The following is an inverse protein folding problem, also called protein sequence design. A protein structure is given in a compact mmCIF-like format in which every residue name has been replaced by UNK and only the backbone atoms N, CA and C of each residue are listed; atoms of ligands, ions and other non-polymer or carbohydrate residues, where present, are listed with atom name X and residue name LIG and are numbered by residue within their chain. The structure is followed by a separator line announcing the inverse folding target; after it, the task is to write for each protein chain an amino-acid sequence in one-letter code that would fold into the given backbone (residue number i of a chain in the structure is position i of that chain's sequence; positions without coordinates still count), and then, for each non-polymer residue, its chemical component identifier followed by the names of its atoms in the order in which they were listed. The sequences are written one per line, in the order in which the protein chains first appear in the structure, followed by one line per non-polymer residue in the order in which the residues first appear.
data_IF_815795587279
#
_entry.id   IF_815795587279
#
_cell.length_a   1.000
_cell.length_b   1.000
_cell.length_c   1.000
_cell.angle_alpha   90.00
_cell.angle_beta   90.00
_cell.angle_gamma   90.00
#
_symmetry.space_group_name_H-M   'P 1'
#
loop_
_entity.id
_entity.type
_entity.pdbx_description
1 polymer ?
#
# COMPACT_ATOMS: atom_id res chain seq x y z
N UNK A 1 -17.89 -14.25 -48.59
CA UNK A 1 -17.28 -12.95 -47.55
C UNK A 1 -17.38 -11.71 -48.05
N UNK A 2 -18.13 -10.92 -49.27
CA UNK A 2 -18.13 -9.92 -49.60
C UNK A 2 -19.70 -9.16 -48.58
N UNK A 3 -20.44 -10.18 -48.14
CA UNK A 3 -21.89 -10.50 -47.69
C UNK A 3 -21.57 -9.79 -45.87
N UNK A 4 -20.90 -10.35 -45.30
CA UNK A 4 -20.72 -9.80 -43.92
C UNK A 4 -20.07 -8.21 -43.94
N UNK A 5 -19.35 -7.65 -45.03
CA UNK A 5 -19.06 -6.29 -44.67
C UNK A 5 -19.92 -5.36 -45.12
N UNK A 6 -21.02 -5.88 -45.30
CA UNK A 6 -21.62 -4.57 -45.77
C UNK A 6 -23.25 -4.60 -44.59
N UNK A 7 -22.51 -5.39 -43.67
CA UNK A 7 -23.65 -5.48 -42.64
C UNK A 7 -23.44 -4.63 -41.48
N UNK A 8 -24.73 -3.77 -41.73
CA UNK A 8 -24.48 -2.32 -40.32
C UNK A 8 -23.84 -2.88 -38.79
N UNK A 9 -24.30 -3.77 -38.51
CA UNK A 9 -23.39 -4.58 -37.65
C UNK A 9 -21.98 -5.21 -37.08
N UNK A 10 -21.75 -5.53 -38.75
CA UNK A 10 -20.19 -6.14 -38.33
C UNK A 10 -19.36 -4.88 -38.56
N UNK A 11 -19.30 -3.77 -39.29
CA UNK A 11 -18.96 -2.39 -39.15
C UNK A 11 -18.58 -2.15 -37.96
N UNK A 12 -19.84 -2.07 -36.87
CA UNK A 12 -20.19 -1.25 -35.84
C UNK A 12 -19.62 -1.77 -34.71
N UNK A 13 -19.43 -3.34 -34.83
CA UNK A 13 -18.42 -4.56 -34.29
C UNK A 13 -17.18 -4.33 -34.23
N UNK A 14 -16.85 -3.56 -35.86
CA UNK A 14 -15.09 -3.59 -36.09
C UNK A 14 -14.76 -2.68 -35.29
N UNK A 15 -15.58 -1.13 -35.49
CA UNK A 15 -15.11 -0.43 -34.59
C UNK A 15 -15.04 0.22 -33.62
N UNK A 16 -16.37 -1.16 -32.42
CA UNK A 16 -15.84 -0.40 -31.11
C UNK A 16 -14.74 -1.72 -30.95
N UNK A 17 -14.26 -2.97 -31.82
CA UNK A 17 -13.39 -3.48 -31.56
C UNK A 17 -12.08 -2.59 -31.43
N UNK A 18 -12.20 -1.72 -32.71
CA UNK A 18 -10.51 -1.47 -32.77
C UNK A 18 -10.77 -0.16 -31.61
N UNK A 19 -11.81 0.59 -31.69
CA UNK A 19 -11.78 1.23 -30.15
C UNK A 19 -11.40 0.94 -28.67
N UNK A 20 -12.05 -0.55 -28.85
CA UNK A 20 -11.60 -1.06 -26.85
C UNK A 20 -9.95 -1.20 -26.99
N UNK A 21 -9.55 -1.88 -28.16
CA UNK A 21 -8.07 -2.29 -28.59
C UNK A 21 -7.24 -0.91 -28.06
N UNK A 22 -7.61 0.23 -28.78
CA UNK A 22 -7.02 1.74 -28.45
C UNK A 22 -6.93 2.14 -27.20
N UNK A 23 -7.97 1.92 -26.52
CA UNK A 23 -8.21 2.19 -25.14
C UNK A 23 -7.80 1.55 -24.24
N UNK A 24 -7.86 0.14 -24.46
CA UNK A 24 -6.90 -0.96 -23.57
C UNK A 24 -5.38 -0.83 -23.57
N UNK A 25 -4.99 -0.79 -24.91
CA UNK A 25 -3.35 -0.29 -25.06
C UNK A 25 -3.22 1.15 -23.94
N UNK A 26 -4.28 1.93 -24.32
CA UNK A 26 -3.65 3.43 -24.07
C UNK A 26 -3.86 3.60 -22.52
N UNK A 27 -4.50 2.73 -21.43
CA UNK A 27 -4.37 2.22 -20.59
C UNK A 27 -3.51 1.77 -20.04
N UNK A 28 -3.12 0.54 -20.79
CA UNK A 28 -2.19 -0.37 -19.83
C UNK A 28 -0.75 0.21 -20.19
N UNK A 29 -0.52 0.89 -21.19
CA UNK A 29 0.86 1.83 -21.11
C UNK A 29 1.06 2.81 -20.54
N UNK A 30 0.02 3.39 -19.60
CA UNK A 30 -0.31 4.60 -19.12
C UNK A 30 -0.15 4.21 -17.46
N UNK A 31 -0.74 2.65 -17.39
CA UNK A 31 -0.04 2.07 -15.72
C UNK A 31 1.22 1.71 -15.90
N UNK A 32 1.64 1.44 -16.73
CA UNK A 32 3.24 0.60 -16.86
C UNK A 32 3.90 1.73 -16.48
N UNK A 33 3.71 2.86 -17.21
CA UNK A 33 4.90 4.25 -17.63
C UNK A 33 4.49 4.79 -15.69
N UNK A 34 3.54 4.38 -15.31
CA UNK A 34 3.21 4.97 -14.04
C UNK A 34 3.58 4.54 -12.63
N UNK A 35 3.72 2.97 -12.48
CA UNK A 35 3.96 2.12 -11.98
C UNK A 35 4.98 2.31 -11.12
N UNK A 36 6.09 2.84 -11.32
CA UNK A 36 7.31 3.15 -10.57
C UNK A 36 7.06 4.16 -10.09
N UNK A 37 6.54 5.16 -10.56
CA UNK A 37 6.23 6.71 -9.70
C UNK A 37 5.60 6.04 -8.31
N UNK A 38 4.58 5.24 -9.06
CA UNK A 38 3.14 5.34 -7.79
C UNK A 38 4.18 4.44 -6.20
N UNK A 39 5.21 3.03 -7.00
CA UNK A 39 5.64 2.67 -5.60
C UNK A 39 6.55 3.24 -4.89
N UNK A 40 7.72 4.83 -5.89
CA UNK A 40 8.05 5.70 -5.13
C UNK A 40 7.63 6.23 -3.95
N UNK A 41 6.31 6.75 -4.39
CA UNK A 41 5.25 7.86 -3.49
C UNK A 41 4.65 6.59 -2.25
N UNK A 42 4.28 5.65 -2.73
CA UNK A 42 3.99 4.75 -1.52
C UNK A 42 5.38 4.40 -0.36
N UNK A 43 6.30 4.13 -0.94
CA UNK A 43 7.46 3.91 -0.40
C UNK A 43 7.94 5.35 0.40
N UNK A 44 7.94 7.12 0.02
CA UNK A 44 7.86 7.87 0.69
C UNK A 44 6.64 8.46 1.72
N UNK A 45 5.56 7.78 1.18
CA UNK A 45 4.47 7.93 2.21
C UNK A 45 4.63 6.97 3.47
N UNK A 46 5.06 5.72 3.30
CA UNK A 46 5.06 5.22 4.63
C UNK A 46 6.29 5.40 5.37
N UNK A 47 7.60 5.93 4.51
CA UNK A 47 8.59 6.45 5.34
C UNK A 47 8.11 7.51 6.45
N UNK A 48 7.24 8.44 5.84
CA UNK A 48 6.60 9.72 6.70
C UNK A 48 6.10 9.15 7.91
N UNK A 49 5.14 8.31 7.23
CA UNK A 49 4.27 8.16 8.56
C UNK A 49 4.82 7.00 9.75
N UNK A 50 6.47 6.54 9.40
CA UNK A 50 7.17 5.98 10.55
C UNK A 50 7.94 7.24 11.05
N UNK A 51 8.00 8.27 9.94
CA UNK A 51 8.32 9.07 10.45
C UNK A 51 8.19 10.12 11.89
N UNK A 52 6.84 9.90 11.76
CA UNK A 52 5.43 10.58 12.81
C UNK A 52 5.57 9.58 13.84
N UNK A 53 5.92 8.08 13.61
CA UNK A 53 6.01 7.32 14.74
C UNK A 53 7.41 7.53 15.46
N UNK A 54 8.26 7.18 14.62
CA UNK A 54 10.05 7.24 15.19
C UNK A 54 10.66 8.51 14.81
N UNK A 55 11.22 9.56 15.57
CA UNK A 55 11.27 10.62 14.56
C UNK A 55 12.79 10.37 14.20
N UNK A 56 13.03 10.88 12.64
CA UNK A 56 14.06 10.47 12.03
C UNK A 56 15.39 10.58 13.05
N UNK A 57 15.61 11.18 14.06
CA UNK A 57 16.95 12.12 14.52
C UNK A 57 16.71 10.76 15.39
N UNK A 58 15.93 9.96 15.82
CA UNK A 58 16.46 8.63 16.72
C UNK A 58 16.45 7.58 16.05
N UNK A 59 17.19 7.07 14.75
CA UNK A 59 17.37 6.43 13.60
C UNK A 59 18.41 6.78 12.53
N UNK A 60 19.53 6.24 12.66
CA UNK A 60 19.94 6.20 11.00
C UNK A 60 20.22 5.52 9.94
N UNK A 61 19.65 4.68 10.15
CA UNK A 61 19.39 2.84 9.20
C UNK A 61 18.56 3.18 8.27
N UNK A 62 18.87 3.07 6.91
CA UNK A 62 17.67 2.84 6.01
C UNK A 62 16.43 1.69 6.44
N UNK A 63 15.63 2.06 7.09
CA UNK A 63 14.89 1.58 8.34
C UNK A 63 13.81 0.08 6.73
N UNK A 64 13.58 0.95 5.74
CA UNK A 64 12.89 0.37 4.56
C UNK A 64 13.44 -0.88 4.35
N UNK A 65 14.56 -0.98 4.47
CA UNK A 65 15.46 -2.40 4.07
C UNK A 65 15.63 -3.00 5.38
N UNK A 66 15.49 -2.68 6.49
CA UNK A 66 16.21 -3.19 7.70
C UNK A 66 14.63 -4.01 8.24
N UNK A 67 14.66 -5.12 7.51
CA UNK A 67 13.00 -5.53 7.85
C UNK A 67 13.14 -7.07 8.71
N UNK A 68 12.07 -7.72 8.91
CA UNK A 68 11.49 -8.83 9.43
C UNK A 68 10.15 -9.00 8.77
N UNK A 69 9.96 -10.49 8.59
CA UNK A 69 8.69 -11.07 8.31
C UNK A 69 8.43 -11.49 9.76
N UNK A 70 6.97 -11.35 9.86
CA UNK A 70 5.96 -11.64 10.71
C UNK A 70 5.27 -12.65 10.26
N UNK A 71 5.45 -14.00 11.18
CA UNK A 71 4.22 -14.77 10.03
C UNK A 71 2.49 -13.99 10.85
N UNK A 72 1.53 -14.66 10.25
CA UNK A 72 0.18 -14.57 10.59
C UNK A 72 0.13 -14.42 12.04
N UNK A 73 -0.78 -13.22 12.39
CA UNK A 73 -0.43 -12.90 14.02
C UNK A 73 -1.83 -12.53 14.70
N UNK A 74 -2.50 -13.88 15.22
CA UNK A 74 -3.69 -13.07 15.21
C UNK A 74 -4.35 -12.14 16.68
N UNK A 75 -3.05 -11.68 17.12
CA UNK A 75 -3.40 -10.33 18.17
C UNK A 75 -3.11 -8.99 17.45
N UNK A 76 -2.40 -8.76 16.38
CA UNK A 76 -2.07 -7.87 14.69
C UNK A 76 -3.32 -8.01 13.87
N UNK A 77 -4.65 -8.84 14.52
CA UNK A 77 -5.28 -9.13 13.02
C UNK A 77 -4.74 -9.74 11.88
N UNK A 78 -3.98 -10.23 12.01
CA UNK A 78 -3.08 -10.26 10.33
C UNK A 78 -3.33 -11.74 10.27
N UNK A 79 -3.88 -12.17 9.34
CA UNK A 79 -4.41 -13.35 8.95
C UNK A 79 -3.04 -13.63 7.61
N UNK A 80 -2.51 -12.78 7.34
CA UNK A 80 -0.59 -12.76 6.59
C UNK A 80 0.19 -12.90 6.72
N UNK A 81 1.52 -13.37 6.20
CA UNK A 81 2.60 -13.19 7.07
C UNK A 81 3.38 -10.92 6.59
N UNK A 82 3.40 -10.28 7.80
CA UNK A 82 3.46 -8.72 7.56
C UNK A 82 4.99 -8.40 7.70
N UNK A 83 5.12 -7.18 7.52
CA UNK A 83 6.73 -6.33 7.46
C UNK A 83 6.80 -5.77 9.00
N UNK A 84 7.97 -6.38 9.44
CA UNK A 84 7.97 -5.49 10.82
C UNK A 84 9.45 -4.53 10.10
N UNK A 85 9.18 -3.18 10.25
CA UNK A 85 10.86 -2.50 9.99
C UNK A 85 11.26 -1.99 11.24
N UNK A 86 12.78 -1.89 11.08
CA UNK A 86 13.75 -1.58 12.56
C UNK A 86 14.44 -0.51 12.88
N UNK A 87 13.42 0.49 13.37
CA UNK A 87 14.90 1.31 13.65
C UNK A 87 15.80 1.20 14.16
N UNK A 88 17.24 1.36 14.14
CA UNK A 88 18.10 1.35 14.50
C UNK A 88 18.87 2.88 14.28
N UNK A 89 20.05 3.11 15.40
CA UNK A 89 21.05 4.07 15.79
C UNK A 89 22.29 3.31 16.09
N UNK A 90 23.08 3.75 15.17
CA UNK A 90 24.86 3.07 15.36
C UNK A 90 24.91 1.34 15.47
N UNK A 91 23.73 0.98 14.45
CA UNK A 91 23.81 -0.82 14.76
C UNK A 91 23.05 -0.62 15.90
N UNK A 92 22.44 -0.04 16.48
CA UNK A 92 21.48 -0.37 18.12
C UNK A 92 20.42 -0.21 17.83
N UNK A 93 19.26 -1.45 18.09
CA UNK A 93 18.02 -1.32 17.91
C UNK A 93 17.39 0.27 18.44
N UNK A 94 16.88 0.49 18.45
CA UNK A 94 15.63 1.79 19.22
C UNK A 94 13.93 1.86 18.79
N UNK A 95 13.35 1.22 17.56
CA UNK A 95 12.21 0.92 18.00
C UNK A 95 12.07 -0.43 16.58
N UNK A 96 10.68 -1.22 16.93
CA UNK A 96 10.34 -2.19 15.46
C UNK A 96 8.89 -1.27 15.74
N UNK A 97 8.59 -1.10 13.59
CA UNK A 97 7.32 -0.91 13.54
C UNK A 97 6.74 -1.59 12.59
N UNK A 98 5.34 -1.98 13.22
CA UNK A 98 4.35 -3.19 13.24
C UNK A 98 3.22 -3.05 12.46
N UNK A 99 2.89 -3.37 11.37
CA UNK A 99 1.23 -3.57 11.35
C UNK A 99 0.37 -4.34 11.93
N UNK A 100 -0.69 -3.57 12.32
CA UNK A 100 -1.88 -4.21 12.86
C UNK A 100 -3.11 -3.82 12.09
N UNK A 101 -4.07 -4.69 11.91
CA UNK A 101 -5.15 -4.75 11.18
C UNK A 101 -6.28 -4.76 12.14
N UNK A 102 -7.31 -4.17 12.08
CA UNK A 102 -9.12 -4.07 12.97
C UNK A 102 -9.98 -4.50 11.62
N UNK A 103 -10.08 -5.73 11.74
CA UNK A 103 -10.86 -6.40 10.79
C UNK A 103 -12.09 -5.61 11.01
N UNK A 104 -12.74 -5.36 12.16
CA UNK A 104 -14.47 -4.62 12.25
C UNK A 104 -14.55 -3.31 12.07
N UNK A 105 -14.21 -2.64 11.40
CA UNK A 105 -14.07 -0.94 10.77
C UNK A 105 -15.77 -1.38 9.99
N UNK A 106 -16.46 -0.25 10.15
CA UNK A 106 -17.68 0.00 9.20
C UNK A 106 -17.77 -0.46 7.83
N UNK A 107 -16.74 0.39 7.47
CA UNK A 107 -16.54 -0.06 5.55
C UNK A 107 -15.23 -0.94 5.55
N UNK A 108 -15.20 -1.43 6.24
CA UNK A 108 -13.98 -2.50 6.26
C UNK A 108 -12.61 -2.48 7.11
N UNK A 109 -11.85 -3.31 6.76
CA UNK A 109 -10.67 -3.36 7.15
C UNK A 109 -9.64 -2.10 7.61
N UNK A 110 -9.19 -1.60 8.58
CA UNK A 110 -8.34 -0.48 8.90
C UNK A 110 -6.90 -0.58 8.85
N UNK A 111 -5.86 -0.54 9.03
CA UNK A 111 -4.57 -1.03 8.60
C UNK A 111 -3.82 0.42 9.51
N UNK A 112 -2.90 -0.27 10.05
CA UNK A 112 -2.48 0.33 11.51
C UNK A 112 -0.69 0.58 11.69
N UNK A 113 0.41 1.11 11.66
CA UNK A 113 1.00 1.15 12.42
C UNK A 113 1.10 1.32 13.47
N UNK A 114 2.20 0.37 14.27
CA UNK A 114 2.32 0.46 15.47
C UNK A 114 3.82 0.57 15.60
N UNK A 115 4.41 1.75 16.32
CA UNK A 115 5.53 1.58 17.13
C UNK A 115 5.92 1.41 18.54
N UNK A 116 7.04 0.42 18.60
CA UNK A 116 7.32 -0.07 20.33
C UNK A 116 9.10 0.25 20.29
N UNK A 117 9.40 1.34 21.02
CA UNK A 117 10.56 1.36 21.58
C UNK A 117 11.05 -0.13 22.17
N UNK A 118 12.42 -0.58 21.96
CA UNK A 118 12.95 -1.76 22.99
C UNK A 118 12.98 -1.68 24.12
N UNK A 119 12.78 -0.52 24.84
CA UNK A 119 12.16 -1.09 26.73
C UNK A 119 10.42 -1.08 26.65
N UNK A 120 9.65 -1.50 25.64
CA UNK A 120 8.22 -1.83 25.39
C UNK A 120 7.60 -0.83 25.23
N UNK A 121 8.00 0.52 25.21
CA UNK A 121 7.18 1.57 25.47
C UNK A 121 6.34 1.99 23.92
N UNK A 122 5.29 2.33 24.14
CA UNK A 122 4.52 2.42 22.81
C UNK A 122 5.24 3.90 22.31
N UNK A 123 5.63 4.20 20.95
CA UNK A 123 6.44 5.59 20.42
C UNK A 123 5.19 5.93 19.78
N UNK A 124 4.06 5.46 18.69
CA UNK A 124 2.81 5.81 18.79
C UNK A 124 2.08 4.89 17.60
N UNK A 125 0.62 5.19 16.92
CA UNK A 125 0.29 4.40 16.44
C UNK A 125 -0.43 5.74 14.93
N UNK A 126 -0.57 4.81 13.70
CA UNK A 126 -0.78 6.06 12.31
C UNK A 126 -1.37 4.98 12.19
N UNK A 127 -3.08 5.07 11.63
CA UNK A 127 -3.65 4.95 10.36
C UNK A 127 -2.79 4.76 9.51
N UNK A 128 -2.81 4.05 8.58
CA UNK A 128 -2.63 4.14 6.65
C UNK A 128 -3.25 3.76 6.07
N UNK A 129 -4.16 2.73 5.92
CA UNK A 129 -5.34 2.46 5.45
C UNK A 129 -6.62 2.57 5.84
N UNK A 130 -7.48 2.86 5.17
CA UNK A 130 -8.69 2.54 6.03
C UNK A 130 -10.11 3.18 5.01
N UNK A 131 -11.60 2.72 5.19
CA UNK A 131 -12.41 3.23 4.20
C UNK A 131 -13.27 3.99 4.60
N UNK A 132 -13.44 4.43 6.09
CA UNK A 132 -14.48 4.84 6.68
C UNK A 132 -15.49 6.29 6.33
N UNK A 133 -15.97 6.85 6.67
CA UNK A 133 -16.63 7.67 6.20
C UNK A 133 -15.82 9.44 6.34
N UNK A 134 -15.96 9.77 5.61
CA UNK A 134 -14.99 11.48 5.68
C UNK A 134 -15.56 12.46 6.51
N UNK A 135 -15.05 12.57 7.40
CA UNK A 135 -15.69 13.99 8.55
C UNK A 135 -16.59 12.99 10.03
N UNK A 136 -16.19 11.50 10.05
CA UNK A 136 -17.10 10.55 11.34
C UNK A 136 -15.77 9.85 11.70
N UNK A 137 -15.13 9.01 10.80
CA UNK A 137 -14.01 7.80 11.24
C UNK A 137 -12.73 8.40 10.48
N UNK A 138 -12.46 9.01 10.27
CA UNK A 138 -11.18 9.39 9.41
C UNK A 138 -9.57 9.88 11.13
#
# INVERSE_FOLDING_TARGET
MKALWNQPAFRVGLMLGVFAIVATTLVAFTEESTREQIRENERQALLEAINVLVPKQEYDNNILSDTLVLPPTPQLGTEEPTVVYRARKNGHPVAAVLTAVAPDGYSGSIKILIAIYTDGTLAGVRVISHKETPGLGD
#
